data_IF_570257429977
#
_entry.id   IF_570257429977
#
_cell.length_a   1.000
_cell.length_b   1.000
_cell.length_c   1.000
_cell.angle_alpha   90.00
_cell.angle_beta   90.00
_cell.angle_gamma   90.00
#
_symmetry.space_group_name_H-M   'P 1'
#
loop_
_entity.id
_entity.type
_entity.pdbx_description
1 polymer ?
#
# COMPACT_ATOMS: atom_id res chain seq x y z
N UNK A 1 2.75 0.58 -21.88
CA UNK A 1 1.71 2.23 -20.93
C UNK A 1 2.83 2.19 -19.67
N UNK A 2 4.14 2.73 -19.48
CA UNK A 2 4.67 2.60 -18.26
C UNK A 2 4.44 3.37 -17.60
N UNK A 3 3.81 3.36 -16.51
CA UNK A 3 3.29 4.53 -15.78
C UNK A 3 4.22 4.80 -14.98
N UNK A 4 4.89 6.05 -15.26
CA UNK A 4 6.08 6.83 -14.22
C UNK A 4 5.41 7.65 -12.93
N UNK A 5 5.88 6.88 -12.43
CA UNK A 5 5.96 6.91 -10.91
C UNK A 5 7.23 8.37 -10.70
N UNK A 6 6.57 10.11 -10.92
CA UNK A 6 7.28 10.88 -11.11
C UNK A 6 8.09 10.65 -9.79
N UNK A 7 9.37 10.66 -9.91
CA UNK A 7 10.54 10.79 -9.11
C UNK A 7 9.89 11.65 -7.67
N UNK A 8 9.57 11.51 -6.68
CA UNK A 8 8.96 12.46 -5.28
C UNK A 8 7.76 12.31 -5.08
N UNK A 9 6.97 10.76 -5.55
CA UNK A 9 5.89 11.10 -5.05
C UNK A 9 6.40 9.99 -3.58
N UNK A 10 5.45 10.51 -2.86
CA UNK A 10 5.31 9.67 -1.37
C UNK A 10 4.18 8.53 -1.37
N UNK A 11 4.80 7.59 -0.36
CA UNK A 11 3.73 6.54 -0.17
C UNK A 11 3.64 5.91 1.38
N UNK A 12 2.71 5.16 1.45
CA UNK A 12 2.58 4.84 2.66
C UNK A 12 2.94 3.00 1.91
N UNK A 13 3.68 2.25 2.49
CA UNK A 13 4.02 1.26 2.07
C UNK A 13 3.07 -0.08 3.07
N UNK A 14 2.77 -1.16 2.80
CA UNK A 14 1.90 -2.00 3.55
C UNK A 14 2.70 -3.65 3.19
N UNK A 15 3.10 -4.04 4.17
CA UNK A 15 3.64 -5.57 3.78
C UNK A 15 3.05 -6.28 5.33
N UNK A 16 2.66 -7.40 4.41
CA UNK A 16 1.97 -8.81 5.61
C UNK A 16 2.54 -9.80 5.62
N UNK A 17 3.05 -10.69 6.19
CA UNK A 17 3.79 -11.78 6.26
C UNK A 17 2.51 -12.96 6.45
N UNK A 18 2.15 -13.66 5.24
CA UNK A 18 1.47 -15.00 5.70
C UNK A 18 2.17 -15.88 6.29
N UNK A 19 3.72 -16.12 6.71
CA UNK A 19 4.19 -17.14 7.15
C UNK A 19 4.49 -16.54 8.56
N UNK A 20 4.76 -17.51 9.55
CA UNK A 20 5.39 -17.42 10.71
C UNK A 20 6.38 -16.81 10.98
N UNK A 21 7.60 -16.75 9.96
CA UNK A 21 8.62 -16.69 9.75
C UNK A 21 8.39 -15.01 9.15
N UNK A 22 8.98 -14.04 9.88
CA UNK A 22 8.35 -12.74 9.78
C UNK A 22 10.34 -12.39 8.92
N UNK A 23 10.39 -12.75 7.49
CA UNK A 23 11.19 -12.52 6.32
C UNK A 23 11.78 -10.88 6.60
N UNK A 24 12.57 -10.19 7.10
CA UNK A 24 12.50 -8.97 7.29
C UNK A 24 13.30 -8.67 6.04
N UNK A 25 14.35 -9.22 5.31
CA UNK A 25 14.92 -8.83 4.13
C UNK A 25 13.58 -8.97 2.92
N UNK A 26 12.66 -9.21 2.94
CA UNK A 26 11.60 -9.36 2.03
C UNK A 26 10.80 -7.93 2.15
N UNK A 27 10.69 -7.38 3.18
CA UNK A 27 10.70 -5.78 3.69
C UNK A 27 11.95 -5.08 3.08
N UNK A 28 12.56 -4.95 3.40
CA UNK A 28 13.89 -4.53 2.70
C UNK A 28 14.09 -4.33 1.54
N UNK A 29 14.20 -5.28 0.61
CA UNK A 29 13.66 -5.69 -0.83
C UNK A 29 13.05 -4.57 -1.27
N UNK A 30 11.61 -5.14 -0.33
CA UNK A 30 10.24 -4.19 -0.96
C UNK A 30 10.68 -2.47 -0.77
N UNK A 31 11.25 -1.55 0.24
CA UNK A 31 11.60 -1.03 0.53
C UNK A 31 12.44 -0.13 -0.79
N UNK A 32 13.32 -1.26 -0.72
CA UNK A 32 14.91 -0.58 -1.88
C UNK A 32 14.26 -0.34 -3.37
N UNK A 33 13.08 -1.59 -3.64
CA UNK A 33 12.59 -1.46 -5.02
C UNK A 33 11.85 -0.24 -5.16
N UNK A 34 10.74 0.25 -4.05
CA UNK A 34 10.41 1.41 -4.35
C UNK A 34 11.24 2.95 -3.74
N UNK A 35 11.99 2.84 -3.40
CA UNK A 35 13.06 3.89 -3.38
C UNK A 35 13.97 3.37 -4.86
N UNK A 36 14.54 2.77 -5.43
CA UNK A 36 14.89 2.76 -6.76
C UNK A 36 13.61 3.49 -7.85
N UNK A 37 12.72 2.95 -7.18
CA UNK A 37 10.97 3.75 -8.27
C UNK A 37 10.92 5.43 -7.92
N UNK A 38 11.93 5.87 -7.45
CA UNK A 38 11.75 6.99 -6.79
C UNK A 38 10.36 7.34 -5.92
N UNK A 39 9.84 6.62 -5.50
CA UNK A 39 9.03 6.61 -4.17
C UNK A 39 9.35 6.90 -3.31
N UNK A 40 9.19 8.04 -2.16
CA UNK A 40 9.67 7.87 -0.97
C UNK A 40 8.76 7.58 0.18
N UNK A 41 9.00 6.33 0.68
CA UNK A 41 8.35 5.48 1.82
C UNK A 41 8.43 6.63 3.56
N UNK A 42 6.56 7.37 3.35
CA UNK A 42 6.48 8.03 4.33
C UNK A 42 6.26 7.34 5.77
N UNK A 43 5.89 6.05 5.68
CA UNK A 43 5.07 5.20 6.29
C UNK A 43 5.29 3.55 5.93
N UNK A 44 5.41 2.87 7.33
CA UNK A 44 5.95 1.40 6.97
C UNK A 44 4.57 0.69 7.82
N UNK A 45 3.70 0.38 7.27
CA UNK A 45 2.65 -0.75 7.96
C UNK A 45 3.06 -2.05 7.78
N UNK A 46 3.05 -2.91 8.87
CA UNK A 46 3.29 -4.22 8.76
C UNK A 46 2.22 -4.90 9.49
N UNK A 47 2.00 -6.29 9.26
CA UNK A 47 0.92 -7.26 9.67
C UNK A 47 1.64 -8.42 9.74
N UNK A 48 0.84 -9.48 10.02
CA UNK A 48 1.04 -11.08 10.01
C UNK A 48 -0.36 -11.80 9.91
N UNK A 49 -0.87 -12.50 9.07
CA UNK A 49 -1.80 -13.05 8.61
C UNK A 49 -1.64 -14.47 8.43
N UNK A 50 -2.45 -15.64 9.04
CA UNK A 50 -2.00 -16.84 8.01
C UNK A 50 -3.16 -17.03 6.72
N UNK A 51 -3.94 -16.25 6.47
CA UNK A 51 -4.30 -16.02 5.06
C UNK A 51 -4.91 -14.33 4.32
N UNK A 52 -5.01 -13.85 3.20
CA UNK A 52 -5.39 -12.71 2.71
C UNK A 52 -6.94 -12.46 3.03
N UNK A 53 -7.22 -10.93 3.65
CA UNK A 53 -8.50 -11.18 4.23
C UNK A 53 -9.60 -10.83 2.76
N UNK A 54 -10.61 -11.57 2.35
CA UNK A 54 -11.39 -11.40 1.46
C UNK A 54 -11.68 -10.10 0.64
N UNK A 55 -12.07 -9.06 1.91
CA UNK A 55 -12.57 -7.58 1.37
C UNK A 55 -11.46 -6.60 1.21
N UNK A 56 -10.46 -6.89 2.25
CA UNK A 56 -9.17 -5.68 2.50
C UNK A 56 -7.99 -5.91 2.26
N UNK A 57 -7.27 -7.46 1.87
CA UNK A 57 -6.46 -7.92 2.04
C UNK A 57 -5.43 -7.55 3.55
N UNK A 58 -5.63 -6.96 4.71
CA UNK A 58 -4.73 -6.58 5.97
C UNK A 58 -6.17 -6.88 6.68
N UNK A 59 -7.70 -6.82 5.98
CA UNK A 59 -8.06 -7.05 7.77
C UNK A 59 -8.93 -5.47 7.69
N UNK A 60 -9.73 -5.34 8.56
CA UNK A 60 -10.41 -4.04 8.57
C UNK A 60 -9.70 -2.89 9.46
N UNK A 61 -9.27 -3.59 10.69
CA UNK A 61 -8.29 -2.30 11.53
C UNK A 61 -7.14 -1.88 11.04
N UNK A 62 -6.32 -2.74 10.55
CA UNK A 62 -5.14 -2.69 9.52
C UNK A 62 -6.27 -1.64 8.23
N UNK A 63 -6.76 -1.83 7.51
CA UNK A 63 -7.32 -0.68 6.70
C UNK A 63 -7.87 0.47 7.42
N UNK A 64 -8.08 0.42 8.59
CA UNK A 64 -8.60 1.91 9.14
C UNK A 64 -7.22 2.77 9.67
N UNK A 65 -6.15 1.71 10.44
CA UNK A 65 -4.48 2.17 10.35
C UNK A 65 -4.32 2.69 9.16
N UNK A 66 -4.03 2.05 7.71
CA UNK A 66 -3.50 2.89 6.42
C UNK A 66 -4.27 3.81 6.18
N UNK A 67 -5.75 3.96 6.78
CA UNK A 67 -6.63 5.40 5.99
C UNK A 67 -6.32 6.51 7.12
N UNK A 68 -5.78 6.18 8.08
CA UNK A 68 -5.36 7.36 9.12
C UNK A 68 -3.63 7.75 8.66
N UNK A 69 -2.93 6.67 8.52
CA UNK A 69 -1.54 6.55 7.84
C UNK A 69 -1.67 7.72 7.09
N UNK A 70 -2.45 7.87 5.61
CA UNK A 70 -2.76 8.14 4.86
C UNK A 70 -3.29 9.44 5.13
N UNK A 71 -4.26 9.92 5.59
CA UNK A 71 -4.45 10.78 6.39
C UNK A 71 -3.60 12.15 7.31
N UNK A 72 -2.78 11.45 7.87
CA UNK A 72 -1.54 11.86 9.24
C UNK A 72 -0.26 11.99 7.90
N UNK A 73 -0.06 11.44 6.68
CA UNK A 73 1.31 11.57 5.69
C UNK A 73 0.56 12.59 4.83
N UNK A 74 -0.90 12.64 4.68
CA UNK A 74 -1.09 13.40 3.35
C UNK A 74 -1.14 12.91 2.23
N UNK A 75 -0.32 11.92 2.26
CA UNK A 75 0.08 11.10 0.80
C UNK A 75 -1.78 10.38 0.27
N UNK A 76 -1.29 10.48 -1.28
CA UNK A 76 -2.67 10.07 -1.63
C UNK A 76 -1.96 8.43 -2.00
N UNK A 77 -1.00 7.44 -2.23
CA UNK A 77 -0.50 6.83 -2.83
C UNK A 77 0.02 5.96 -1.22
N UNK A 78 -0.92 4.09 -1.79
CA UNK A 78 -0.75 3.46 -0.75
C UNK A 78 0.33 2.13 -1.81
N UNK A 79 1.05 1.21 -1.46
CA UNK A 79 1.96 0.72 -1.85
C UNK A 79 1.71 -0.76 -1.45
N UNK A 80 1.78 -1.76 -1.97
CA UNK A 80 1.29 -3.46 -1.49
C UNK A 80 2.11 -3.84 -2.07
N UNK A 81 2.84 -4.53 -1.42
CA UNK A 81 4.28 -5.94 -1.70
C UNK A 81 3.26 -7.09 -2.54
N UNK A 82 2.18 -7.47 -2.05
CA UNK A 82 1.49 -8.51 -2.71
C UNK A 82 0.72 -8.10 -3.72
N UNK A 83 0.01 -8.48 -4.83
CA UNK A 83 -1.00 -8.51 -5.43
C UNK A 83 -2.34 -8.56 -4.84
N UNK A 84 -3.20 -7.20 -5.44
CA UNK A 84 -5.01 -6.91 -4.46
C UNK A 84 -5.46 -7.98 -5.70
N UNK A 85 -6.72 -8.76 -5.09
CA UNK A 85 -7.86 -8.26 -6.16
C UNK A 85 -8.61 -7.30 -6.69
N UNK A 86 -9.20 -6.99 -7.77
CA UNK A 86 -9.88 -5.84 -8.23
C UNK A 86 -11.00 -5.21 -7.24
N UNK A 87 -11.38 -6.30 -6.43
CA UNK A 87 -12.85 -5.94 -5.25
C UNK A 87 -11.62 -5.44 -4.21
N UNK A 88 -10.77 -6.31 -3.51
CA UNK A 88 -9.62 -5.77 -2.45
C UNK A 88 -9.00 -4.07 -3.06
N UNK A 89 -8.87 -3.83 -4.25
CA UNK A 89 -7.98 -2.60 -4.33
C UNK A 89 -9.15 -1.55 -3.96
N UNK A 90 -10.64 -1.93 -4.81
CA UNK A 90 -11.83 -0.47 -4.67
C UNK A 90 -12.29 -0.89 -3.36
N UNK A 91 -12.29 -1.59 -2.32
CA UNK A 91 -12.47 -1.80 -1.15
C UNK A 91 -11.73 -0.88 -0.23
N UNK A 92 -10.62 -0.97 -0.37
CA UNK A 92 -9.27 -0.24 0.10
C UNK A 92 -9.05 1.10 -0.15
N UNK A 93 -9.05 1.37 -1.63
CA UNK A 93 -9.43 2.65 -2.00
C UNK A 93 -10.54 3.50 -1.35
N UNK A 94 -11.96 3.00 -1.06
CA UNK A 94 -12.98 3.09 -0.46
C UNK A 94 -12.96 3.73 1.20
N UNK A 95 -12.31 2.71 1.54
CA UNK A 95 -11.76 3.44 2.92
C UNK A 95 -11.02 4.40 2.68
N UNK A 96 -9.71 4.13 2.17
CA UNK A 96 -8.94 5.42 2.65
C UNK A 96 -9.68 7.14 2.27
N UNK A 97 -10.63 6.89 1.14
CA UNK A 97 -11.24 7.88 0.82
C UNK A 97 -12.30 8.84 2.13
N UNK A 98 -12.77 7.53 2.60
CA UNK A 98 -13.65 7.75 3.70
C UNK A 98 -13.10 7.95 4.97
N UNK A 99 -11.50 8.31 5.27
CA UNK A 99 -11.03 9.00 6.36
C UNK A 99 -10.32 10.08 5.56
N UNK A 100 -10.74 10.42 4.79
CA UNK A 100 -10.08 11.80 4.24
C UNK A 100 -11.18 12.48 4.77
N UNK A 101 -10.91 14.07 5.20
CA UNK A 101 -11.90 15.11 5.55
C UNK A 101 -12.01 15.49 3.94
N UNK A 102 -13.07 16.50 3.51
CA UNK A 102 -14.02 16.19 2.05
C UNK A 102 -13.03 17.43 0.86
N UNK A 103 -11.60 17.71 1.48
CA UNK A 103 -11.32 18.23 0.50
C UNK A 103 -10.50 18.69 -0.72
N UNK A 104 -10.26 17.59 -1.22
CA UNK A 104 -9.11 16.83 -2.25
C UNK A 104 -9.73 15.54 -2.81
N UNK A 105 -10.00 15.71 -4.08
CA UNK A 105 -10.42 14.91 -5.44
C UNK A 105 -8.88 13.97 -5.53
N UNK A 106 -9.32 12.91 -5.36
CA UNK A 106 -7.95 11.59 -5.77
C UNK A 106 -8.56 11.68 -7.33
N UNK A 107 -7.69 12.00 -8.07
CA UNK A 107 -7.02 11.33 -9.53
C UNK A 107 -6.91 9.46 -9.75
N UNK A 108 -7.91 8.96 -10.26
CA UNK A 108 -7.68 7.28 -10.56
C UNK A 108 -6.26 6.92 -10.90
N UNK A 109 -5.61 6.51 -9.97
CA UNK A 109 -4.28 5.96 -10.08
C UNK A 109 -3.61 5.11 -9.38
N UNK A 110 -4.20 4.80 -8.41
CA UNK A 110 -3.50 3.94 -6.70
C UNK A 110 -4.18 2.61 -7.26
N UNK A 111 -3.30 1.64 -8.01
CA UNK A 111 -2.87 0.10 -7.10
C UNK A 111 -2.14 -0.67 -8.40
N UNK A 112 -0.75 -0.65 -8.08
CA UNK A 112 -0.12 -1.75 -8.88
C UNK A 112 0.25 -2.81 -8.17
N UNK A 113 0.30 -4.15 -8.59
CA UNK A 113 1.05 -5.49 -8.03
C UNK A 113 2.67 -4.87 -8.37
N UNK A 114 3.72 -4.40 -7.63
CA UNK A 114 5.05 -4.85 -7.67
C UNK A 114 5.47 -6.64 -8.13
N UNK A 115 5.40 -6.02 -9.69
CA UNK A 115 6.02 -7.05 -10.63
C UNK A 115 7.30 -7.46 -10.65
N UNK A 116 7.87 -8.36 -10.34
CA UNK A 116 9.01 -8.47 -10.33
C UNK A 116 10.15 -8.67 -11.65
N UNK A 117 11.29 -7.74 -11.91
CA UNK A 117 11.83 -7.49 -13.55
C UNK A 117 12.13 -9.31 -13.95
N UNK A 118 12.18 -9.93 -15.16
CA UNK A 118 13.46 -10.95 -15.35
C UNK A 118 14.45 -10.53 -15.09
#
# INVERSE_FOLDING_TARGET
MFDRYDAGEQAVLVHIWFSQDKELEDLQKFETLVSSAGVDALQVITGSRKAPHPKYFVGEGKAVEIADAVKASGTSAVLFDHALSPAQERNLEQAVRMSRNRSHRLNSRYFCPARPHP
#
